data_IF_925437779981
#
_entry.id   IF_925437779981
#
_cell.length_a   1.000
_cell.length_b   1.000
_cell.length_c   1.000
_cell.angle_alpha   90.00
_cell.angle_beta   90.00
_cell.angle_gamma   90.00
#
_symmetry.space_group_name_H-M   'P 1'
#
loop_
_entity.id
_entity.type
_entity.pdbx_description
1 polymer ?
#
# COMPACT_ATOMS: atom_id res chain seq x y z
N UNK A 1 -49.59 60.17 11.33
CA UNK A 1 -49.03 58.86 10.56
C UNK A 1 -47.28 58.76 10.63
N UNK A 2 -46.93 57.60 11.77
CA UNK A 2 -45.24 58.12 11.79
C UNK A 2 -44.98 56.81 10.41
N UNK A 3 -44.42 56.87 9.94
CA UNK A 3 -43.37 55.77 8.79
C UNK A 3 -42.45 55.05 9.95
N UNK A 4 -42.24 53.93 9.58
CA UNK A 4 -41.01 53.18 10.11
C UNK A 4 -40.40 52.34 9.02
N UNK A 5 -39.29 53.14 9.06
CA UNK A 5 -37.98 52.49 7.46
C UNK A 5 -37.34 51.21 8.37
N UNK A 6 -37.16 49.89 7.97
CA UNK A 6 -36.45 48.61 8.82
C UNK A 6 -35.14 49.05 8.35
N UNK A 7 -34.75 48.76 9.22
CA UNK A 7 -32.92 48.85 9.36
C UNK A 7 -32.69 47.46 8.60
N UNK A 8 -32.38 47.29 7.47
CA UNK A 8 -31.96 46.15 7.06
C UNK A 8 -30.31 46.01 7.49
N UNK A 9 -30.36 45.18 8.68
CA UNK A 9 -28.13 44.79 8.77
C UNK A 9 -27.86 43.95 8.30
N UNK A 10 -27.04 44.07 7.06
CA UNK A 10 -26.31 43.13 6.41
C UNK A 10 -25.26 42.74 7.12
N UNK A 11 -25.13 41.84 7.49
CA UNK A 11 -23.92 40.37 7.84
C UNK A 11 -23.10 40.27 6.93
N UNK A 12 -21.74 40.42 6.57
CA UNK A 12 -21.13 40.54 6.67
C UNK A 12 -19.95 39.45 6.82
N UNK A 13 -20.67 38.19 6.63
CA UNK A 13 -19.38 37.30 7.14
C UNK A 13 -18.20 37.04 6.53
N UNK A 14 -17.24 37.82 7.02
CA UNK A 14 -15.80 37.85 7.02
C UNK A 14 -15.83 36.16 6.69
N UNK A 15 -14.81 35.84 5.44
CA UNK A 15 -14.28 34.73 5.70
C UNK A 15 -13.09 34.75 6.04
N UNK A 16 -12.79 34.41 7.45
CA UNK A 16 -11.64 34.68 7.85
C UNK A 16 -10.92 33.34 7.19
N UNK A 17 -10.07 33.80 6.53
CA UNK A 17 -8.54 33.10 5.84
C UNK A 17 -8.09 32.37 7.35
N UNK A 18 -8.62 31.07 7.60
CA UNK A 18 -7.60 30.48 8.65
C UNK A 18 -5.88 30.63 8.68
N UNK A 19 -5.61 31.76 9.27
CA UNK A 19 -3.76 31.90 9.76
C UNK A 19 -3.40 30.52 9.53
N UNK A 20 -2.17 30.00 8.70
CA UNK A 20 -1.48 28.79 8.93
C UNK A 20 -0.91 29.15 9.84
N UNK A 21 -0.83 28.20 10.86
CA UNK A 21 -0.01 28.13 12.04
C UNK A 21 1.12 28.26 11.87
N UNK A 22 1.81 28.76 12.80
CA UNK A 22 3.12 29.47 12.56
C UNK A 22 4.15 28.56 13.41
N UNK A 23 3.81 27.03 13.54
CA UNK A 23 4.61 26.02 14.23
C UNK A 23 5.03 24.88 13.26
N UNK A 24 4.29 25.07 12.32
CA UNK A 24 5.10 23.90 10.64
C UNK A 24 6.62 24.23 10.45
N UNK A 25 7.25 22.98 10.56
CA UNK A 25 8.55 22.99 9.90
C UNK A 25 8.71 22.85 8.07
N UNK A 26 7.70 22.89 7.49
CA UNK A 26 7.52 22.89 5.97
C UNK A 26 6.54 23.78 5.43
N UNK A 27 6.56 24.19 4.49
CA UNK A 27 4.99 24.62 4.12
C UNK A 27 4.54 23.90 3.14
N UNK A 28 2.95 24.32 3.60
CA UNK A 28 1.88 23.40 2.78
C UNK A 28 1.17 23.56 1.76
N UNK A 29 0.38 23.23 0.57
CA UNK A 29 -0.16 24.01 -0.12
C UNK A 29 -0.74 22.83 -0.70
N UNK A 30 -2.83 23.29 -0.54
CA UNK A 30 -3.77 22.45 -1.09
C UNK A 30 -4.13 22.42 -2.05
N UNK A 31 -4.73 21.46 -2.52
CA UNK A 31 -5.00 21.71 -3.48
C UNK A 31 -6.89 21.83 -4.07
N UNK A 32 -6.99 22.57 -5.07
CA UNK A 32 -8.19 22.85 -5.26
C UNK A 32 -9.66 22.24 -5.04
N UNK A 33 -9.32 21.14 -5.36
CA UNK A 33 -10.11 19.80 -4.89
C UNK A 33 -10.00 19.01 -4.04
N UNK A 34 -9.30 19.58 -2.86
CA UNK A 34 -9.32 18.52 -1.22
C UNK A 34 -8.97 16.79 -1.22
N UNK A 35 -8.37 16.80 -2.45
CA UNK A 35 -8.18 15.48 -2.44
C UNK A 35 -6.33 15.37 -2.10
N UNK A 36 -5.32 15.71 -2.50
CA UNK A 36 -4.21 15.85 -2.36
C UNK A 36 -3.50 17.01 -2.08
N UNK A 37 -2.08 17.00 -0.82
CA UNK A 37 -1.49 18.61 -0.71
C UNK A 37 -0.26 18.15 -1.25
N UNK A 38 0.83 19.40 -0.94
CA UNK A 38 1.73 19.25 -1.35
C UNK A 38 2.48 19.81 0.17
N UNK A 39 3.66 19.49 0.52
CA UNK A 39 4.74 19.17 1.48
C UNK A 39 6.26 19.70 0.83
N UNK A 40 6.53 21.37 0.85
CA UNK A 40 7.52 21.55 0.30
C UNK A 40 8.60 21.30 1.32
N UNK A 41 9.59 21.16 1.04
CA UNK A 41 11.34 20.75 2.11
C UNK A 41 12.21 22.05 0.98
N UNK A 42 12.87 22.22 1.93
CA UNK A 42 14.14 22.88 1.42
C UNK A 42 15.04 22.33 0.55
N UNK A 43 15.44 23.02 -0.59
CA UNK A 43 16.31 22.01 -1.72
C UNK A 43 17.56 20.76 -0.74
N UNK A 44 17.86 21.19 0.43
CA UNK A 44 18.88 20.84 1.41
C UNK A 44 18.17 19.33 1.99
N UNK A 45 16.90 19.66 2.64
CA UNK A 45 16.33 18.69 3.21
C UNK A 45 15.42 17.63 2.74
N UNK A 46 15.19 18.35 0.84
CA UNK A 46 14.84 17.01 -0.22
C UNK A 46 15.53 16.38 -0.55
N UNK A 47 16.88 16.62 -1.01
CA UNK A 47 18.12 16.39 -1.59
C UNK A 47 18.89 15.12 -0.43
N UNK A 48 18.61 15.62 0.64
CA UNK A 48 18.82 14.73 1.49
C UNK A 48 17.74 13.33 1.89
N UNK A 49 16.83 14.10 1.75
CA UNK A 49 15.65 12.76 1.98
C UNK A 49 15.58 11.79 0.67
N UNK A 50 15.66 12.10 -0.98
CA UNK A 50 15.99 11.51 -1.79
C UNK A 50 17.45 10.63 -1.83
N UNK A 51 18.75 11.31 -1.60
CA UNK A 51 19.75 10.80 -1.82
C UNK A 51 20.37 9.56 -0.99
N UNK A 52 19.79 10.19 0.47
CA UNK A 52 19.89 9.09 1.50
C UNK A 52 19.42 8.39 2.28
N UNK A 53 17.91 8.11 1.44
CA UNK A 53 16.60 7.75 1.50
C UNK A 53 15.78 8.00 3.42
N UNK A 54 15.77 9.16 3.16
CA UNK A 54 15.27 9.62 4.44
C UNK A 54 13.38 9.44 4.96
N UNK A 55 13.22 8.60 3.93
CA UNK A 55 11.70 7.69 4.22
C UNK A 55 12.30 6.22 4.89
N UNK A 56 13.38 6.03 5.02
CA UNK A 56 13.51 4.75 5.85
C UNK A 56 14.23 5.00 6.88
N UNK A 57 14.92 6.37 7.05
CA UNK A 57 15.24 6.67 8.43
C UNK A 57 14.10 7.10 9.31
N UNK A 58 14.28 7.04 10.53
CA UNK A 58 13.29 6.61 11.28
C UNK A 58 13.25 8.27 11.94
N UNK A 59 13.90 8.65 12.33
CA UNK A 59 14.01 9.87 12.70
C UNK A 59 12.94 11.02 11.71
N UNK A 60 13.70 11.11 10.25
CA UNK A 60 13.06 12.02 9.32
C UNK A 60 12.19 11.78 8.86
N UNK A 61 11.57 10.49 8.88
CA UNK A 61 10.15 10.21 8.58
C UNK A 61 8.81 10.50 9.85
N UNK A 62 9.30 10.50 11.01
CA UNK A 62 9.16 10.96 12.25
C UNK A 62 9.15 12.47 11.93
N UNK A 63 9.57 13.29 11.80
CA UNK A 63 9.63 14.51 11.60
C UNK A 63 8.99 15.07 10.63
N UNK A 64 8.79 14.42 9.56
CA UNK A 64 7.80 14.63 8.73
C UNK A 64 6.52 14.48 8.79
N UNK A 65 6.12 13.31 9.71
CA UNK A 65 4.74 12.71 9.96
C UNK A 65 4.06 13.97 11.30
N UNK A 66 5.07 14.09 12.09
CA UNK A 66 4.65 14.86 13.40
C UNK A 66 3.92 16.35 12.52
N UNK A 67 4.91 16.26 11.75
CA UNK A 67 4.48 17.86 11.27
C UNK A 67 3.39 18.05 10.46
N UNK A 68 2.90 17.13 9.88
CA UNK A 68 1.53 17.54 8.95
C UNK A 68 0.14 17.05 10.09
N UNK A 69 0.63 16.79 11.61
CA UNK A 69 -0.23 17.21 12.72
C UNK A 69 -0.74 18.14 12.85
N UNK A 70 0.22 19.21 12.70
CA UNK A 70 -0.06 20.74 12.45
C UNK A 70 -0.59 21.02 12.00
N UNK A 71 -1.18 20.33 10.96
CA UNK A 71 -2.23 21.01 9.47
C UNK A 71 -3.11 20.47 9.24
N UNK A 72 -3.06 19.02 9.02
CA UNK A 72 -4.26 17.98 8.85
C UNK A 72 -4.94 17.51 10.42
N UNK A 73 -6.08 16.80 10.55
CA UNK A 73 -6.65 16.32 11.66
C UNK A 73 -6.22 14.77 11.79
N UNK A 74 -5.86 14.40 12.86
CA UNK A 74 -6.06 12.19 12.78
C UNK A 74 -6.72 11.99 13.26
N UNK A 75 -6.98 11.98 11.23
CA UNK A 75 -8.35 10.92 11.11
C UNK A 75 -8.23 9.76 10.06
N UNK A 76 -6.84 9.71 9.48
CA UNK A 76 -6.09 8.94 8.80
C UNK A 76 -5.86 7.93 9.26
N UNK A 77 -6.11 6.70 8.27
CA UNK A 77 -5.72 5.41 8.43
C UNK A 77 -4.38 4.95 7.69
N UNK A 78 -3.80 5.73 6.74
CA UNK A 78 -2.71 5.33 6.08
C UNK A 78 -2.59 7.28 5.61
N UNK A 79 -1.28 7.00 5.26
CA UNK A 79 -0.80 8.94 4.92
C UNK A 79 0.57 8.23 3.25
N UNK A 80 0.22 8.77 2.66
CA UNK A 80 1.14 8.09 1.48
C UNK A 80 1.79 9.48 0.30
N UNK A 81 2.92 8.93 0.65
CA UNK A 81 4.15 10.32 0.36
C UNK A 81 4.19 9.68 -1.22
N UNK A 82 4.42 11.19 -2.05
CA UNK A 82 4.43 11.03 -3.74
C UNK A 82 5.42 11.95 -3.69
N UNK A 83 6.33 11.26 -4.12
CA UNK A 83 7.56 12.24 -5.01
C UNK A 83 7.24 12.57 -5.78
N UNK A 84 7.93 14.25 -6.36
CA UNK A 84 7.59 14.99 -7.56
C UNK A 84 9.02 14.90 -8.28
N UNK A 85 8.75 13.52 -8.58
CA UNK A 85 9.56 13.03 -10.17
C UNK A 85 9.26 12.03 -10.34
N UNK A 86 10.06 12.18 -12.13
CA UNK A 86 9.06 11.73 -12.97
C UNK A 86 9.69 10.35 -13.02
N UNK A 87 10.37 9.91 -12.78
CA UNK A 87 10.64 8.51 -12.21
C UNK A 87 11.36 8.36 -10.78
N UNK A 88 12.23 6.85 -10.87
CA UNK A 88 12.48 6.69 -9.62
C UNK A 88 14.27 7.16 -9.52
N UNK A 89 14.14 7.89 -8.20
CA UNK A 89 15.53 8.74 -8.05
C UNK A 89 16.66 7.81 -8.09
N UNK A 90 17.95 8.18 -8.56
CA UNK A 90 18.97 7.25 -8.90
C UNK A 90 19.47 5.94 -7.74
N UNK A 91 19.24 7.38 -6.12
CA UNK A 91 19.38 6.46 -4.51
C UNK A 91 18.19 5.69 -4.41
N UNK A 92 17.55 5.95 -4.78
CA UNK A 92 16.54 4.85 -3.97
C UNK A 92 16.62 3.53 -4.97
N UNK A 93 15.84 2.58 -4.16
CA UNK A 93 16.35 1.34 -5.04
C UNK A 93 14.77 0.59 -5.07
N UNK A 94 13.76 1.37 -4.83
CA UNK A 94 12.09 0.96 -5.01
C UNK A 94 11.06 1.38 -5.55
N UNK A 95 10.19 1.14 -5.72
CA UNK A 95 9.35 1.96 -6.81
C UNK A 95 8.28 2.36 -5.77
N UNK A 96 8.14 1.72 -4.33
CA UNK A 96 6.81 2.29 -3.40
C UNK A 96 7.93 1.62 -2.48
N UNK A 97 7.57 2.17 -1.06
CA UNK A 97 7.91 1.25 0.44
C UNK A 97 7.13 1.77 1.05
N UNK A 98 6.28 0.64 1.89
CA UNK A 98 5.31 0.87 3.59
C UNK A 98 6.36 0.89 4.70
N UNK A 99 6.24 1.33 5.69
CA UNK A 99 6.28 1.66 6.89
C UNK A 99 4.99 1.37 7.79
N UNK A 100 4.93 -0.04 8.43
CA UNK A 100 3.59 -0.01 9.08
C UNK A 100 3.62 0.45 10.69
N UNK A 101 2.91 1.39 11.25
CA UNK A 101 3.04 2.29 12.12
C UNK A 101 2.05 1.72 13.25
N UNK A 102 1.26 1.03 13.42
CA UNK A 102 0.14 0.24 13.73
C UNK A 102 -0.95 -0.67 13.05
N UNK A 103 -0.61 -2.02 14.03
CA UNK A 103 -1.45 -2.99 13.48
C UNK A 103 -1.91 -3.73 15.02
N UNK A 104 -2.89 -4.11 14.75
CA UNK A 104 -3.52 -4.79 16.45
C UNK A 104 -4.48 -6.22 15.60
N UNK A 105 -4.51 -6.17 14.47
CA UNK A 105 -4.75 -7.89 13.57
C UNK A 105 -4.46 -8.81 14.33
N UNK A 106 -4.80 -9.69 14.30
CA UNK A 106 -4.34 -11.16 15.00
C UNK A 106 -3.79 -11.95 14.00
N UNK A 107 -3.66 -13.17 13.90
CA UNK A 107 -3.98 -14.16 12.47
C UNK A 107 -3.21 -14.20 11.69
N UNK A 108 -2.31 -12.64 11.75
CA UNK A 108 -1.39 -12.51 10.47
C UNK A 108 0.27 -12.81 10.48
N UNK A 109 0.19 -13.64 11.40
CA UNK A 109 1.96 -14.66 11.58
C UNK A 109 2.57 -13.52 12.13
N UNK A 110 2.24 -12.29 12.25
CA UNK A 110 3.19 -11.25 13.90
C UNK A 110 2.31 -10.92 14.31
N UNK A 111 3.30 -10.08 15.40
CA UNK A 111 2.57 -9.86 17.06
C UNK A 111 1.80 -8.47 16.85
N UNK A 112 0.94 -8.15 17.29
CA UNK A 112 0.39 -6.74 16.84
C UNK A 112 1.54 -5.48 17.90
N UNK A 113 1.44 -4.68 17.22
CA UNK A 113 2.23 -3.25 17.70
C UNK A 113 1.71 -1.97 17.03
N UNK A 114 2.12 -1.27 17.98
CA UNK A 114 2.06 0.23 17.61
C UNK A 114 2.62 1.65 18.13
N UNK A 115 3.06 1.93 17.26
CA UNK A 115 3.94 3.24 17.45
C UNK A 115 3.23 4.73 17.02
N UNK A 116 2.05 4.36 16.58
CA UNK A 116 1.00 5.49 16.74
C UNK A 116 1.19 7.04 17.02
N UNK A 117 1.60 6.83 18.45
CA UNK A 117 1.72 7.96 19.06
C UNK A 117 3.17 9.05 18.76
N UNK A 118 4.18 7.84 18.82
CA UNK A 118 5.44 8.77 18.04
C UNK A 118 5.26 9.31 16.76
N UNK A 119 4.44 8.53 15.85
CA UNK A 119 4.18 9.79 14.44
C UNK A 119 2.73 10.95 14.92
N UNK A 120 2.36 11.10 16.14
CA UNK A 120 1.85 12.10 16.24
C UNK A 120 0.42 11.48 16.08
N UNK A 121 0.16 10.40 16.27
CA UNK A 121 -1.40 9.95 15.78
C UNK A 121 -1.85 9.10 17.08
N UNK A 122 -3.00 9.51 17.66
CA UNK A 122 -3.77 8.76 18.64
C UNK A 122 -4.44 7.81 18.34
N UNK A 123 -3.37 6.83 17.67
CA UNK A 123 -3.99 5.40 17.63
C UNK A 123 -4.40 5.49 16.40
N UNK A 124 -4.97 6.16 15.41
CA UNK A 124 -5.39 5.86 14.16
C UNK A 124 -4.76 5.54 12.71
N UNK A 125 -3.61 6.19 12.92
CA UNK A 125 -2.42 6.28 11.82
C UNK A 125 -1.71 4.07 11.39
N UNK A 126 -2.28 3.55 10.72
CA UNK A 126 -1.73 2.16 10.81
C UNK A 126 -0.33 2.17 9.63
N UNK A 127 -0.34 2.99 8.54
CA UNK A 127 0.96 3.03 8.14
C UNK A 127 1.55 4.33 7.56
N UNK A 128 2.64 4.50 7.42
CA UNK A 128 3.11 5.21 6.26
C UNK A 128 3.62 4.54 4.73
N UNK A 129 3.33 5.36 3.74
CA UNK A 129 4.08 4.93 2.70
C UNK A 129 4.97 6.03 1.74
N UNK A 130 6.24 5.50 0.99
CA UNK A 130 6.19 6.46 -0.01
C UNK A 130 6.36 5.78 -1.22
N UNK A 131 5.94 6.43 -2.15
CA UNK A 131 5.80 6.28 -3.69
C UNK A 131 6.80 7.30 -4.13
N UNK A 132 7.92 6.35 -5.20
CA UNK A 132 9.09 6.98 -5.98
C UNK A 132 9.10 8.14 -7.03
N UNK A 133 7.91 8.51 -7.78
CA UNK A 133 7.47 9.32 -8.97
C UNK A 133 6.05 9.74 -8.91
N UNK A 134 5.97 10.58 -9.14
CA UNK A 134 4.86 11.61 -9.46
C UNK A 134 3.86 10.75 -9.69
N UNK A 135 3.60 9.91 -10.96
CA UNK A 135 2.65 8.84 -11.35
C UNK A 135 2.30 7.72 -10.91
N UNK A 136 2.87 7.37 -9.66
CA UNK A 136 3.26 6.08 -8.86
C UNK A 136 1.85 5.44 -8.09
N UNK A 137 1.19 6.71 -8.20
CA UNK A 137 0.12 5.97 -7.54
C UNK A 137 -1.08 5.59 -8.13
N UNK A 138 -0.94 5.88 -9.62
CA UNK A 138 -1.51 4.86 -10.58
C UNK A 138 -0.77 3.77 -10.82
N UNK A 139 0.51 3.98 -11.74
CA UNK A 139 1.44 2.96 -12.44
C UNK A 139 2.41 2.63 -11.50
N UNK A 140 2.42 2.56 -10.55
CA UNK A 140 2.94 2.14 -9.73
C UNK A 140 2.28 0.73 -8.87
N UNK A 141 3.13 0.42 -7.55
CA UNK A 141 3.13 -0.57 -6.74
C UNK A 141 2.31 -0.16 -5.75
N UNK A 142 1.12 1.10 -5.51
CA UNK A 142 0.45 1.64 -4.66
C UNK A 142 -0.22 0.53 -3.70
N UNK A 143 -1.17 -0.27 -4.72
CA UNK A 143 -1.70 -2.22 -4.08
C UNK A 143 -1.03 -2.94 -3.50
N UNK A 144 0.31 -3.11 -3.70
CA UNK A 144 1.15 -4.36 -3.43
C UNK A 144 2.04 -3.86 -2.35
N UNK A 145 2.36 -2.28 -1.83
CA UNK A 145 3.07 -1.85 -0.93
C UNK A 145 1.77 -2.04 0.34
N UNK A 146 0.45 -1.43 0.21
CA UNK A 146 -0.78 -1.52 1.17
C UNK A 146 -0.62 -3.10 1.33
N UNK A 147 -0.62 -4.57 0.84
CA UNK A 147 -0.82 -5.19 1.18
C UNK A 147 0.43 -5.83 2.06
N UNK A 148 1.35 -5.28 2.50
CA UNK A 148 2.76 -5.46 3.41
C UNK A 148 1.78 -5.02 4.50
N UNK A 149 0.65 -4.34 4.92
CA UNK A 149 -0.04 -4.00 6.15
C UNK A 149 -0.48 -5.24 6.78
N UNK A 150 -0.91 -5.97 6.57
CA UNK A 150 -1.55 -7.12 6.90
C UNK A 150 -0.61 -8.28 6.24
N UNK A 151 -0.26 -8.71 5.22
CA UNK A 151 0.01 -9.82 4.36
C UNK A 151 1.65 -10.06 4.58
N UNK A 152 2.46 -9.85 5.04
CA UNK A 152 3.99 -9.79 5.42
C UNK A 152 4.11 -11.04 6.58
N UNK A 153 4.91 -11.87 6.20
CA UNK A 153 5.16 -13.14 7.26
C UNK A 153 4.50 -13.93 7.42
N UNK A 154 2.95 -13.87 6.71
CA UNK A 154 1.84 -15.38 6.96
C UNK A 154 2.81 -16.91 6.52
N UNK A 155 3.47 -16.55 5.46
CA UNK A 155 3.78 -17.91 4.97
C UNK A 155 5.31 -18.28 5.25
N UNK A 156 5.85 -19.53 5.37
CA UNK A 156 7.15 -20.10 5.50
C UNK A 156 7.48 -20.06 4.15
N UNK A 157 7.54 -19.09 3.03
CA UNK A 157 7.71 -19.52 1.71
C UNK A 157 9.40 -19.26 1.33
N UNK A 158 8.95 -19.75 -0.13
CA UNK A 158 10.62 -19.13 -0.89
C UNK A 158 10.35 -18.27 -1.62
N UNK A 159 10.86 -17.11 -1.57
CA UNK A 159 10.92 -16.22 -2.55
C UNK A 159 12.37 -15.17 -2.68
N UNK A 160 12.35 -14.23 -3.20
CA UNK A 160 13.54 -12.88 -3.45
C UNK A 160 12.85 -11.78 -2.75
N UNK A 161 13.98 -10.87 -2.34
CA UNK A 161 13.33 -9.78 -1.53
C UNK A 161 13.27 -8.55 -2.23
N UNK A 162 14.48 -8.99 -3.45
CA UNK A 162 14.67 -8.25 -4.80
C UNK A 162 15.24 -8.69 -5.82
N UNK A 163 14.91 -7.89 -7.37
CA UNK A 163 14.90 -8.43 -8.34
C UNK A 163 16.82 -8.98 -8.74
N UNK A 164 16.83 -9.59 -9.33
CA UNK A 164 17.64 -10.50 -9.39
C UNK A 164 18.89 -11.06 -8.62
N UNK A 165 17.90 -11.17 -7.23
CA UNK A 165 18.83 -12.25 -6.04
C UNK A 165 18.21 -13.46 -6.72
N UNK A 166 19.72 -14.19 -6.07
CA UNK A 166 19.53 -15.57 -5.89
C UNK A 166 18.31 -16.19 -5.37
N UNK A 167 17.51 -17.29 -5.86
CA UNK A 167 16.71 -18.21 -5.37
C UNK A 167 17.36 -19.22 -4.07
N UNK A 168 17.37 -18.06 -2.33
CA UNK A 168 17.09 -19.12 -1.59
C UNK A 168 15.75 -19.15 -0.71
N UNK A 169 15.90 -19.93 0.30
CA UNK A 169 14.68 -20.31 0.95
C UNK A 169 14.77 -19.34 2.00
N UNK A 170 13.86 -18.30 2.18
CA UNK A 170 13.33 -17.70 3.21
C UNK A 170 12.33 -17.79 4.06
N UNK A 171 12.67 -18.10 5.45
CA UNK A 171 11.07 -17.93 6.26
C UNK A 171 10.89 -16.42 6.45
N UNK A 172 9.35 -16.69 6.40
CA UNK A 172 8.39 -15.60 6.86
C UNK A 172 9.05 -14.44 5.94
N UNK A 173 9.33 -14.34 4.61
CA UNK A 173 9.60 -13.00 3.79
C UNK A 173 8.23 -11.94 3.47
N UNK A 174 8.52 -10.97 2.98
CA UNK A 174 7.59 -9.99 2.54
C UNK A 174 6.60 -10.55 1.18
N UNK A 175 7.76 -11.31 0.45
CA UNK A 175 7.05 -11.93 -0.91
C UNK A 175 6.63 -13.53 -0.82
N UNK A 176 5.95 -13.86 -1.63
CA UNK A 176 5.50 -15.46 -1.01
C UNK A 176 5.86 -16.19 -2.65
N UNK A 177 6.34 -15.45 -3.44
CA UNK A 177 7.25 -16.31 -4.64
C UNK A 177 6.59 -17.47 -5.46
N UNK A 178 7.12 -18.74 -4.95
CA UNK A 178 6.68 -20.17 -5.39
C UNK A 178 5.58 -20.68 -4.42
N UNK A 179 4.31 -19.66 -4.39
CA UNK A 179 3.14 -20.00 -3.60
C UNK A 179 1.92 -19.77 -4.88
N UNK A 180 1.15 -20.80 -4.86
CA UNK A 180 0.16 -21.11 -5.63
C UNK A 180 -1.20 -19.86 -4.74
N UNK A 181 -2.33 -19.86 -6.06
CA UNK A 181 -3.33 -19.09 -5.09
C UNK A 181 -4.67 -19.09 -6.52
N UNK A 182 -5.48 -19.33 -6.21
CA UNK A 182 -6.85 -18.57 -7.03
C UNK A 182 -6.51 -18.24 -8.55
N UNK A 183 -5.43 -17.37 -8.32
CA UNK A 183 -4.96 -16.29 -9.18
C UNK A 183 -3.62 -15.79 -8.63
N UNK A 184 -2.76 -15.50 -9.53
CA UNK A 184 -1.78 -14.30 -9.06
C UNK A 184 -1.87 -13.16 -7.62
N UNK A 185 -0.88 -13.16 -7.06
CA UNK A 185 -1.67 -11.83 -5.89
C UNK A 185 -0.68 -10.90 -6.12
N UNK A 186 -0.35 -9.95 -5.41
CA UNK A 186 0.44 -8.78 -5.16
C UNK A 186 1.80 -9.06 -4.70
N UNK A 187 1.75 -10.25 -3.90
CA UNK A 187 2.77 -10.34 -2.98
C UNK A 187 3.75 -11.70 -3.79
N UNK A 188 3.26 -12.12 -4.54
CA UNK A 188 3.78 -13.20 -5.62
C UNK A 188 2.73 -14.29 -5.86
N UNK A 189 3.20 -15.70 -6.00
CA UNK A 189 2.55 -16.55 -6.81
C UNK A 189 2.45 -16.70 -8.36
N UNK A 190 1.81 -18.01 -8.68
CA UNK A 190 1.25 -18.26 -9.86
C UNK A 190 -0.09 -18.83 -9.26
N UNK A 191 -0.72 -18.99 -10.68
CA UNK A 191 -2.15 -19.73 -10.90
C UNK A 191 -1.95 -21.20 -10.06
N UNK A 192 -2.67 -21.65 -9.38
CA UNK A 192 -2.98 -23.28 -8.69
C UNK A 192 -3.42 -24.12 -9.94
N UNK A 193 -3.51 -23.82 -10.48
CA UNK A 193 -4.59 -24.82 -11.52
C UNK A 193 -3.49 -24.65 -13.20
N UNK A 194 -2.78 -23.94 -13.12
CA UNK A 194 -1.35 -24.10 -13.67
C UNK A 194 -0.38 -24.96 -13.40
N UNK A 195 -0.21 -25.66 -12.11
CA UNK A 195 0.49 -26.84 -11.89
C UNK A 195 0.39 -27.76 -12.46
N UNK A 196 1.87 -28.34 -13.11
CA UNK A 196 2.33 -29.29 -13.82
C UNK A 196 3.34 -30.46 -12.83
N UNK A 197 2.88 -31.35 -12.70
CA UNK A 197 3.58 -32.10 -11.88
C UNK A 197 4.66 -32.87 -12.82
N UNK A 198 5.72 -33.22 -13.10
CA UNK A 198 6.53 -33.60 -14.36
C UNK A 198 7.40 -34.95 -13.35
N UNK A 199 7.39 -35.36 -12.50
CA UNK A 199 7.83 -36.32 -11.28
C UNK A 199 9.31 -35.69 -10.87
N UNK A 200 9.79 -36.73 -10.17
CA UNK A 200 11.26 -36.47 -9.20
C UNK A 200 11.08 -35.06 -8.69
N UNK A 201 10.14 -34.63 -8.21
CA UNK A 201 9.92 -32.73 -7.64
C UNK A 201 10.00 -31.64 -8.89
N UNK A 202 9.80 -32.21 -9.81
CA UNK A 202 9.93 -30.83 -10.61
C UNK A 202 8.50 -30.66 -11.41
N UNK A 203 8.58 -29.48 -12.00
CA UNK A 203 7.38 -28.79 -11.85
C UNK A 203 7.40 -27.84 -12.97
N UNK A 204 6.43 -27.64 -13.22
CA UNK A 204 6.18 -26.45 -14.42
C UNK A 204 5.09 -25.40 -14.00
N UNK A 205 4.39 -24.35 -14.07
CA UNK A 205 3.32 -23.39 -13.80
C UNK A 205 3.58 -22.38 -15.12
N UNK A 206 2.60 -21.20 -14.79
CA UNK A 206 2.35 -20.15 -15.64
C UNK A 206 3.79 -19.54 -15.39
N UNK A 207 3.75 -18.66 -16.23
CA UNK A 207 4.81 -17.44 -15.93
C UNK A 207 4.30 -16.22 -14.88
N UNK A 208 5.28 -16.68 -13.71
CA UNK A 208 4.73 -14.95 -12.67
C UNK A 208 6.46 -14.62 -12.04
N UNK A 209 6.24 -13.32 -11.13
CA UNK A 209 6.68 -13.07 -10.54
C UNK A 209 7.53 -13.95 -9.38
N UNK A 210 8.66 -14.15 -9.49
CA UNK A 210 9.06 -14.95 -8.23
C UNK A 210 10.17 -14.00 -7.41
N UNK A 211 10.05 -12.85 -7.39
CA UNK A 211 10.35 -12.06 -6.40
C UNK A 211 8.76 -11.62 -6.26
N UNK A 212 8.02 -10.40 -6.96
CA UNK A 212 6.61 -10.51 -6.62
C UNK A 212 5.94 -10.36 -8.10
N UNK A 213 4.54 -10.32 -8.11
CA UNK A 213 3.66 -9.93 -9.26
C UNK A 213 3.38 -8.62 -9.05
N UNK A 214 3.35 -8.12 -8.38
CA UNK A 214 3.21 -6.26 -8.00
C UNK A 214 2.70 -5.48 -8.61
N UNK A 215 2.84 -4.10 -7.94
CA UNK A 215 1.53 -2.81 -9.52
C UNK A 215 0.28 -3.39 -9.11
N UNK A 216 -0.36 -2.17 -9.60
CA UNK A 216 -2.02 -1.92 -9.62
C UNK A 216 -2.21 -2.84 -10.90
N UNK A 217 -1.16 -3.43 -11.79
CA UNK A 217 -1.88 -4.40 -12.67
C UNK A 217 -2.33 -5.70 -12.17
N UNK A 218 -2.09 -6.29 -10.81
CA UNK A 218 -2.67 -7.40 -10.19
C UNK A 218 -3.57 -7.07 -9.45
N UNK A 219 -4.42 -7.68 -9.11
CA UNK A 219 -5.48 -7.85 -8.06
C UNK A 219 -4.97 -8.70 -6.92
N UNK A 220 -6.18 -8.13 -5.85
CA UNK A 220 -5.47 -9.24 -4.49
C UNK A 220 -6.10 -10.55 -4.77
N UNK A 221 -5.05 -12.03 -4.47
CA UNK A 221 -5.46 -12.80 -4.56
C UNK A 221 -6.59 -13.69 -3.14
N UNK A 222 -7.07 -14.31 -2.92
CA UNK A 222 -7.84 -14.69 -2.07
C UNK A 222 -7.27 -15.06 -0.69
N UNK A 223 -6.10 -15.34 -0.92
CA UNK A 223 -5.20 -15.28 0.54
C UNK A 223 -5.36 -14.19 1.38
N UNK A 224 -4.27 -13.16 0.68
CA UNK A 224 -4.21 -11.95 0.55
C UNK A 224 -5.09 -11.08 1.18
N UNK A 225 -6.45 -11.09 0.49
CA UNK A 225 -7.72 -10.62 0.84
C UNK A 225 -8.62 -11.10 2.14
N UNK A 226 -8.25 -12.56 2.33
CA UNK A 226 -8.21 -12.71 4.36
C UNK A 226 -7.56 -11.94 5.73
N UNK A 227 -6.37 -12.10 4.62
CA UNK A 227 -4.94 -11.60 5.82
C UNK A 227 -5.68 -10.18 5.71
N UNK A 228 -6.22 -9.25 4.85
CA UNK A 228 -7.03 -7.74 4.66
C UNK A 228 -8.22 -7.82 5.41
N UNK A 229 -8.54 -8.92 6.02
CA UNK A 229 -10.16 -8.92 6.37
C UNK A 229 -11.05 -8.74 5.68
N UNK A 230 -10.62 -8.75 4.00
CA UNK A 230 -11.83 -8.56 2.64
C UNK A 230 -12.92 -10.31 2.45
N UNK A 231 -12.19 -11.44 2.79
CA UNK A 231 -12.31 -12.68 2.64
C UNK A 231 -12.46 -13.16 3.65
N UNK A 232 -13.81 -14.55 3.79
CA UNK A 232 -13.76 -15.31 5.32
C UNK A 232 -12.29 -16.40 4.75
N UNK A 233 -11.92 -17.06 5.72
CA UNK A 233 -11.12 -17.87 5.45
C UNK A 233 -12.22 -19.24 5.07
N UNK A 234 -12.80 -19.32 5.11
CA UNK A 234 -13.66 -20.69 4.40
C UNK A 234 -13.43 -20.31 2.59
N UNK A 235 -13.23 -19.25 2.21
CA UNK A 235 -13.62 -18.98 0.93
C UNK A 235 -12.30 -19.27 0.26
N UNK A 236 -11.35 -19.02 1.39
CA UNK A 236 -9.49 -19.29 0.11
C UNK A 236 -9.34 -20.95 -0.16
N UNK A 237 -9.09 -20.78 -1.50
CA UNK A 237 -9.02 -22.33 -1.79
C UNK A 237 -7.46 -22.89 -1.50
N UNK A 238 -7.32 -24.07 -1.57
CA UNK A 238 -6.33 -25.02 -0.80
C UNK A 238 -5.11 -24.05 -1.94
N UNK A 239 -4.31 -24.39 -1.81
CA UNK A 239 -2.65 -23.95 -2.89
C UNK A 239 -1.60 -24.47 -2.29
N UNK A 240 -0.86 -24.88 -2.88
CA UNK A 240 0.51 -24.89 -2.21
C UNK A 240 1.78 -24.10 -2.97
N UNK A 241 2.65 -24.49 -1.48
CA UNK A 241 3.97 -23.20 -1.22
C UNK A 241 4.70 -24.33 -1.74
N UNK A 242 5.97 -23.79 -2.35
CA UNK A 242 7.19 -25.08 -2.70
C UNK A 242 8.41 -23.60 -2.24
N UNK A 243 9.29 -24.90 -1.24
CA UNK A 243 10.25 -24.17 -0.49
C UNK A 243 11.91 -24.96 -0.97
N UNK A 244 13.03 -24.64 -0.73
CA UNK A 244 14.04 -25.59 -0.79
C UNK A 244 14.15 -25.54 -2.87
N UNK A 245 13.65 -24.24 -3.47
CA UNK A 245 13.87 -24.78 -5.01
C UNK A 245 15.61 -24.90 -5.13
N UNK A 246 15.86 -26.02 -5.91
CA UNK A 246 16.76 -26.27 -6.47
C UNK A 246 17.40 -25.87 -7.78
N UNK A 247 16.32 -25.68 -8.46
CA UNK A 247 16.68 -25.53 -9.90
C UNK A 247 15.06 -24.44 -10.56
N UNK A 248 15.62 -23.53 -11.23
CA UNK A 248 14.49 -22.80 -12.25
C UNK A 248 14.99 -22.30 -13.29
N UNK A 249 14.00 -22.70 -14.67
CA UNK A 249 13.89 -21.75 -15.97
C UNK A 249 13.14 -21.38 -16.21
N UNK A 250 12.89 -20.28 -17.01
CA UNK A 250 11.61 -20.16 -17.51
C UNK A 250 11.60 -20.10 -19.02
N UNK A 251 10.46 -20.49 -20.03
CA UNK A 251 10.31 -20.37 -20.97
C UNK A 251 8.85 -19.81 -21.40
N UNK A 252 9.27 -18.81 -22.27
CA UNK A 252 8.36 -17.62 -22.81
C UNK A 252 6.99 -17.69 -21.79
N UNK A 253 6.04 -18.37 -21.49
CA UNK A 253 5.19 -18.42 -20.79
C UNK A 253 5.14 -19.33 -19.88
N UNK A 254 6.29 -19.94 -19.36
CA UNK A 254 5.70 -21.27 -18.30
C UNK A 254 7.05 -21.06 -17.55
N UNK A 255 7.06 -20.87 -15.74
CA UNK A 255 8.31 -21.49 -15.53
C UNK A 255 8.37 -23.15 -15.01
N UNK A 256 9.35 -23.36 -15.39
CA UNK A 256 9.96 -25.06 -14.84
C UNK A 256 10.90 -24.42 -13.92
N UNK A 257 10.67 -25.39 -12.65
CA UNK A 257 11.37 -25.41 -11.02
C UNK A 257 11.67 -27.24 -10.72
N UNK A 258 12.35 -26.95 -9.87
CA UNK A 258 12.70 -27.88 -8.90
C UNK A 258 12.21 -27.56 -7.32
N UNK A 259 11.54 -28.11 -6.60
CA UNK A 259 11.24 -28.26 -5.29
C UNK A 259 11.56 -29.52 -4.16
N UNK A 260 12.55 -29.27 -3.20
CA UNK A 260 12.83 -30.44 -2.35
C UNK A 260 11.40 -30.89 -1.32
N UNK A 261 10.88 -29.51 -0.95
CA UNK A 261 9.44 -29.43 -0.47
C UNK A 261 8.34 -29.06 -0.89
N UNK A 262 7.34 -29.13 -0.57
CA UNK A 262 6.12 -28.95 -1.14
C UNK A 262 5.04 -29.01 -0.13
N UNK A 263 4.25 -28.17 0.25
CA UNK A 263 3.63 -27.83 1.58
C UNK A 263 1.80 -27.47 0.42
N UNK A 264 0.67 -28.51 1.07
CA UNK A 264 -0.60 -27.39 0.47
C UNK A 264 -1.15 -27.07 1.79
N UNK A 265 -1.58 -25.94 1.23
CA UNK A 265 -2.52 -25.15 2.58
C UNK A 265 -3.98 -25.35 2.44
N UNK A 266 -4.65 -25.54 3.37
CA UNK A 266 -6.15 -25.55 3.55
C UNK A 266 -6.85 -24.66 4.10
N UNK A 267 -7.57 -24.10 4.71
CA UNK A 267 -8.52 -23.17 5.23
C UNK A 267 -7.94 -23.65 6.50
N UNK A 268 -8.01 -24.44 6.54
CA UNK A 268 -7.88 -25.34 8.35
C UNK A 268 -6.54 -25.39 9.07
N UNK A 269 -5.36 -25.21 7.73
CA UNK A 269 -4.22 -25.35 8.37
C UNK A 269 -3.70 -24.08 7.73
N UNK A 270 -4.06 -23.21 8.00
CA UNK A 270 -3.92 -22.13 7.72
C UNK A 270 -3.96 -21.33 9.04
N UNK A 271 -5.51 -21.67 9.17
CA UNK A 271 -5.86 -21.28 10.98
C UNK A 271 -4.95 -21.73 11.75
N UNK A 272 -4.67 -23.35 11.58
CA UNK A 272 -3.45 -24.02 12.83
C UNK A 272 -2.00 -22.87 12.52
N UNK A 273 -1.52 -22.84 11.64
CA UNK A 273 -0.31 -22.10 11.15
C UNK A 273 -0.47 -20.84 12.03
N UNK A 274 -1.65 -19.93 11.68
CA UNK A 274 -1.42 -18.22 11.48
C UNK A 274 -2.57 -18.00 13.34
N UNK A 275 -2.97 -18.94 13.33
CA UNK A 275 -4.68 -18.95 14.56
C UNK A 275 -5.72 -17.98 13.68
N UNK A 276 -7.07 -18.01 14.31
CA UNK A 276 -7.99 -17.27 14.14
C UNK A 276 -7.65 -15.70 13.91
N UNK A 277 -7.99 -15.09 12.25
CA UNK A 277 -8.12 -14.09 12.44
C UNK A 277 -9.17 -13.03 13.60
N UNK A 278 -8.41 -11.94 14.12
CA UNK A 278 -9.17 -11.17 14.74
C UNK A 278 -8.59 -9.79 14.35
N UNK A 279 -9.94 -8.97 14.45
CA UNK A 279 -11.29 -9.27 14.01
C UNK A 279 -11.54 -10.41 12.91
N UNK A 280 -12.65 -10.85 12.60
CA UNK A 280 -13.22 -11.64 11.56
C UNK A 280 -13.50 -10.87 10.32
N UNK A 281 -13.59 -11.32 9.08
CA UNK A 281 -14.00 -10.77 8.05
C UNK A 281 -15.20 -9.77 7.91
N UNK A 282 -16.08 -10.36 8.75
CA UNK A 282 -17.22 -9.69 8.91
C UNK A 282 -17.02 -8.23 10.15
N UNK A 283 -16.06 -8.19 10.90
CA UNK A 283 -16.11 -7.20 11.81
C UNK A 283 -14.53 -6.71 11.67
N UNK A 284 -13.97 -6.94 10.13
CA UNK A 284 -13.13 -6.32 9.58
C UNK A 284 -13.37 -4.80 9.36
N UNK A 285 -12.66 -3.57 9.22
CA UNK A 285 -12.46 -2.56 8.75
C UNK A 285 -12.29 -2.81 7.37
N UNK A 286 -13.35 -1.76 6.44
CA UNK A 286 -13.40 -2.18 4.73
C UNK A 286 -13.41 -0.60 4.24
N UNK A 287 -13.40 0.56 5.20
CA UNK A 287 -13.49 1.38 4.58
C UNK A 287 -12.62 2.04 5.14
N UNK A 288 -11.31 2.54 4.48
CA UNK A 288 -9.96 3.45 5.47
C UNK A 288 -9.79 4.91 4.69
N UNK A 289 -9.42 5.94 5.62
CA UNK A 289 -8.95 7.22 5.45
C UNK A 289 -7.84 7.18 4.74
N UNK A 290 -7.32 8.21 3.80
CA UNK A 290 -6.37 8.10 3.06
C UNK A 290 -5.99 9.52 2.77
N UNK A 291 -4.58 9.84 3.35
CA UNK A 291 -4.21 11.69 3.29
C UNK A 291 -3.18 11.60 1.64
N UNK A 292 -2.84 11.64 0.92
CA UNK A 292 -1.93 12.06 -0.12
C UNK A 292 -1.17 13.48 -0.25
N UNK A 293 -0.12 13.02 0.10
CA UNK A 293 0.37 14.12 0.04
C UNK A 293 2.33 14.21 -0.89
N UNK A 294 2.09 15.27 -1.55
CA UNK A 294 3.37 15.51 -2.76
C UNK A 294 4.86 16.00 -1.82
N UNK A 295 5.94 15.70 -1.83
CA UNK A 295 6.79 15.72 -1.18
C UNK A 295 7.74 16.69 -2.74
N UNK A 296 8.03 17.71 -2.21
CA UNK A 296 8.40 18.59 -3.39
C UNK A 296 9.68 19.45 -2.87
N UNK A 297 10.44 19.93 -3.33
CA UNK A 297 11.49 21.33 -3.71
C UNK A 297 11.05 22.65 -4.05
N UNK A 298 9.71 22.50 -5.07
CA UNK A 298 9.59 23.20 -6.05
C UNK A 298 7.98 23.54 -5.66
N UNK A 299 7.38 24.73 -6.45
CA UNK A 299 5.75 24.85 -6.42
C UNK A 299 5.36 23.97 -7.23
N UNK A 300 4.38 23.06 -7.27
CA UNK A 300 3.76 22.16 -8.25
C UNK A 300 3.30 22.97 -9.38
N UNK A 301 3.67 22.39 -11.04
CA UNK A 301 2.65 23.62 -11.78
C UNK A 301 1.79 22.70 -11.74
N UNK A 302 0.70 23.61 -13.05
CA UNK A 302 -0.82 23.20 -12.99
C UNK A 302 -0.80 21.71 -13.63
N UNK A 303 0.14 20.93 -14.25
CA UNK A 303 0.19 19.98 -15.14
C UNK A 303 0.57 18.50 -13.52
N UNK A 304 1.31 18.71 -12.95
CA UNK A 304 1.55 18.19 -11.86
C UNK A 304 0.61 18.04 -10.85
N UNK A 305 -0.21 19.03 -10.76
CA UNK A 305 -1.39 19.26 -9.54
C UNK A 305 -2.24 18.11 -10.49
N UNK A 306 -2.99 17.97 -11.73
CA UNK A 306 -3.85 17.40 -12.29
C UNK A 306 -3.84 16.11 -12.27
N UNK A 307 -2.26 15.66 -12.60
CA UNK A 307 -1.89 14.43 -12.50
C UNK A 307 -2.04 13.62 -11.31
N UNK A 308 -1.45 14.24 -10.20
CA UNK A 308 -1.78 13.40 -9.16
C UNK A 308 -3.23 13.50 -8.37
N UNK A 309 -3.80 14.69 -8.16
CA UNK A 309 -5.60 14.68 -8.23
C UNK A 309 -5.72 13.55 -8.86
N UNK A 310 -5.96 13.67 -10.28
CA UNK A 310 -6.49 12.70 -11.10
C UNK A 310 -6.21 11.26 -10.82
N UNK A 311 -4.92 11.14 -10.34
CA UNK A 311 -4.91 9.37 -9.84
C UNK A 311 -5.24 8.97 -8.39
N UNK A 312 -5.36 10.11 -7.46
CA UNK A 312 -6.09 10.14 -6.55
C UNK A 312 -7.32 9.63 -6.53
N UNK A 313 -8.60 11.07 -7.63
CA UNK A 313 -9.75 10.35 -7.91
C UNK A 313 -9.79 8.92 -8.48
N UNK A 314 -8.99 8.38 -9.22
CA UNK A 314 -8.85 6.98 -9.86
C UNK A 314 -8.81 6.20 -8.97
N UNK A 315 -7.93 6.02 -7.43
CA UNK A 315 -7.49 5.56 -6.70
C UNK A 315 -8.41 5.06 -5.83
N UNK A 316 -9.51 6.22 -5.10
CA UNK A 316 -10.40 6.29 -4.20
C UNK A 316 -12.00 5.96 -5.31
N UNK A 317 -11.99 5.66 -6.10
CA UNK A 317 -13.18 4.89 -7.10
C UNK A 317 -13.50 3.96 -6.82
N UNK A 318 -15.03 3.81 -6.25
CA UNK A 318 -15.99 2.28 -6.13
C UNK A 318 -16.57 1.91 -7.78
N UNK A 319 -15.28 1.94 -8.45
CA UNK A 319 -15.83 1.75 -9.63
C UNK A 319 -15.05 1.04 -10.38
N UNK A 320 -14.89 0.53 -11.59
CA UNK A 320 -13.77 0.05 -13.09
C UNK A 320 -14.16 0.90 -13.70
N UNK A 321 -12.89 1.19 -13.83
CA UNK A 321 -12.35 2.53 -15.51
C UNK A 321 -12.51 1.73 -16.48
N UNK A 322 -12.58 0.52 -16.44
CA UNK A 322 -12.48 -0.95 -17.31
C UNK A 322 -10.86 -0.84 -18.39
N UNK A 323 -10.03 -0.44 -17.69
CA UNK A 323 -8.94 -0.59 -17.68
C UNK A 323 -7.56 -1.69 -17.19
N UNK A 324 -6.84 -1.66 -17.68
CA UNK A 324 -5.86 -2.99 -17.10
C UNK A 324 -5.14 -2.79 -16.25
N UNK A 325 -5.30 -1.87 -15.35
CA UNK A 325 -5.08 -1.42 -13.61
C UNK A 325 -6.55 -1.53 -12.53
N UNK A 326 -5.72 -1.76 -11.42
CA UNK A 326 -7.19 -2.00 -10.62
C UNK A 326 -7.14 -0.81 -10.09
N UNK A 327 -7.89 0.17 -9.26
CA UNK A 327 -7.67 0.67 -8.08
C UNK A 327 -7.85 -0.40 -6.56
N UNK A 328 -8.29 0.41 -5.46
CA UNK A 328 -8.24 0.15 -4.35
C UNK A 328 -9.75 -0.91 -4.49
N UNK A 329 -10.57 -0.36 -4.34
CA UNK A 329 -12.04 -1.29 -4.64
C UNK A 329 -11.94 -2.37 -5.86
N UNK A 330 -11.67 -2.01 -7.12
CA UNK A 330 -11.38 -3.35 -7.89
C UNK A 330 -10.70 -4.65 -7.63
N UNK A 331 -9.17 -4.31 -6.58
CA UNK A 331 -8.48 -5.10 -6.28
C UNK A 331 -8.75 -5.70 -5.31
N UNK A 332 -9.96 -5.40 -4.45
CA UNK A 332 -10.33 -6.00 -3.16
C UNK A 332 -11.76 -6.76 -3.40
N UNK A 333 -12.12 -7.26 -4.74
CA UNK A 333 -13.13 -7.58 -5.68
C UNK A 333 -14.66 -6.80 -5.24
N UNK A 334 -14.38 -5.41 -4.86
CA UNK A 334 -15.77 -4.69 -4.96
C UNK A 334 -16.26 -4.47 -3.20
N UNK A 335 -15.29 -4.91 -2.55
CA UNK A 335 -15.63 -5.09 -0.46
C UNK A 335 -14.71 -3.85 -0.26
N UNK A 336 -13.18 -4.03 -0.68
CA UNK A 336 -12.66 -2.40 0.66
C UNK A 336 -12.51 -1.03 -0.43
N UNK A 337 -12.70 -0.15 0.17
CA UNK A 337 -12.77 1.41 -0.01
C UNK A 337 -11.56 2.30 0.50
N UNK A 338 -11.39 3.55 -0.01
CA UNK A 338 -10.60 4.24 0.59
C UNK A 338 -11.15 5.58 -0.21
N UNK A 339 -11.12 6.46 1.16
CA UNK A 339 -11.75 8.20 1.28
C UNK A 339 -10.54 8.52 1.01
N UNK A 340 -10.08 9.50 -0.29
CA UNK A 340 -9.14 10.60 0.06
C UNK A 340 -9.48 11.59 0.29
N UNK A 341 -8.90 12.14 0.83
CA UNK A 341 -8.98 13.94 1.08
C UNK A 341 -8.60 14.28 2.06
N UNK A 342 -9.08 15.88 2.70
CA UNK A 342 -8.35 16.66 3.60
C UNK A 342 -9.86 17.58 4.35
#
# INVERSE_FOLDING_TARGET
MKILIPFILTLFYSCEDKSTNSDTIFDYTMHKNNRVASLKMNDSDYDAWVNEDGFAINEDRLRVVNDLYNVFEDKYDFIFFVLNEPSIPENLLYYGRLVGVSNSVQGLGFQSYDNSLQYGSDGKLKAVMQLTGLEYLKYGPALHELAHQWANFALPTHSVNAPGEDLTSYLYTGHWGFTGGSIPGQLGGFRQNSLIENGNNSYTVESFGPFANGGNGVPYNEFELYLMGMLDIESVSDFDMFTNITSWSTNESTYDFTANQRTTYTSSSLVELLGSRIPSHINSQKRFELLVIVLTKESLSDEQWDIVDAHAEWFSKEESDGTSLYNFWEATGGVGSLNIGY
#
